data_IF_432902795526
#
_entry.id   IF_432902795526
#
_cell.length_a   1.000
_cell.length_b   1.000
_cell.length_c   1.000
_cell.angle_alpha   90.00
_cell.angle_beta   90.00
_cell.angle_gamma   90.00
#
_symmetry.space_group_name_H-M   'P 1'
#
loop_
_entity.id
_entity.type
_entity.pdbx_description
1 polymer ?
#
# COMPACT_ATOMS: atom_id res chain seq x y z
N UNK A 1 -23.65 -76.28 4.25
CA UNK A 1 -22.36 -76.61 2.78
C UNK A 1 -21.71 -75.24 2.95
N UNK A 2 -20.26 -75.45 2.57
CA UNK A 2 -19.59 -74.28 2.34
C UNK A 2 -20.48 -73.08 1.38
N UNK A 3 -19.66 -71.95 1.07
CA UNK A 3 -18.90 -70.61 1.79
C UNK A 3 -19.67 -69.59 1.61
N UNK A 4 -19.14 -68.40 1.83
CA UNK A 4 -17.93 -67.88 1.68
C UNK A 4 -17.20 -66.24 2.30
N UNK A 5 -16.18 -65.89 2.10
CA UNK A 5 -15.33 -64.79 2.51
C UNK A 5 -15.41 -63.42 1.72
N UNK A 6 -15.41 -62.49 1.41
CA UNK A 6 -15.01 -61.26 2.75
C UNK A 6 -15.01 -60.08 2.82
N UNK A 7 -14.50 -59.32 4.02
CA UNK A 7 -14.58 -57.92 4.12
C UNK A 7 -14.36 -56.55 3.85
N UNK A 8 -15.17 -55.56 3.68
CA UNK A 8 -14.40 -54.64 3.21
C UNK A 8 -14.68 -53.43 4.58
N UNK A 9 -13.44 -53.09 4.82
CA UNK A 9 -13.78 -51.71 6.25
C UNK A 9 -13.82 -50.96 5.69
N UNK A 10 -14.58 -49.28 6.21
CA UNK A 10 -13.98 -47.83 6.27
C UNK A 10 -14.66 -47.75 7.28
N UNK A 11 -14.29 -46.56 8.21
CA UNK A 11 -14.49 -46.00 9.14
C UNK A 11 -15.06 -44.54 9.24
N UNK A 12 -15.57 -44.54 9.58
CA UNK A 12 -16.46 -43.08 9.97
C UNK A 12 -15.91 -42.26 10.86
N UNK A 13 -16.37 -41.06 10.59
CA UNK A 13 -15.77 -40.09 11.66
C UNK A 13 -16.45 -40.25 12.83
N UNK A 14 -15.89 -39.82 14.48
CA UNK A 14 -16.41 -39.04 15.41
C UNK A 14 -16.73 -37.59 15.12
N UNK A 15 -17.35 -37.14 16.03
CA UNK A 15 -17.57 -35.52 15.86
C UNK A 15 -16.46 -35.31 17.62
N UNK A 16 -16.72 -34.21 17.04
CA UNK A 16 -15.64 -33.46 18.30
C UNK A 16 -16.39 -31.78 18.39
N UNK A 17 -17.54 -32.24 19.78
CA UNK A 17 -18.60 -31.25 20.27
C UNK A 17 -17.02 -29.72 21.02
N UNK A 18 -17.93 -29.03 20.75
CA UNK A 18 -17.60 -27.62 20.92
C UNK A 18 -18.38 -27.51 22.74
N UNK A 19 -16.95 -27.82 23.66
CA UNK A 19 -16.95 -27.25 24.91
C UNK A 19 -16.26 -26.03 25.61
N UNK A 20 -16.95 -24.68 25.30
CA UNK A 20 -16.59 -24.13 25.67
C UNK A 20 -16.21 -24.13 27.65
N UNK A 21 -14.77 -23.79 27.52
CA UNK A 21 -14.21 -23.79 28.86
C UNK A 21 -13.71 -22.03 29.70
N UNK A 22 -14.29 -21.58 30.23
CA UNK A 22 -13.94 -20.14 30.85
C UNK A 22 -13.25 -20.87 32.34
N UNK A 23 -11.70 -20.71 32.04
CA UNK A 23 -10.90 -21.20 33.08
C UNK A 23 -10.20 -20.02 33.69
N UNK A 24 -10.27 -19.59 34.59
CA UNK A 24 -9.34 -18.47 35.12
C UNK A 24 -8.07 -19.38 35.79
N UNK A 25 -7.12 -19.16 34.07
CA UNK A 25 -5.75 -19.91 34.74
C UNK A 25 -5.35 -18.64 35.20
N UNK A 26 -4.68 -18.32 36.43
CA UNK A 26 -3.01 -17.37 36.52
C UNK A 26 -1.86 -17.68 35.34
N UNK A 27 -2.12 -17.04 34.56
CA UNK A 27 -1.51 -17.09 33.47
C UNK A 27 -0.06 -16.89 33.99
N UNK A 28 0.62 -17.77 33.40
CA UNK A 28 2.30 -17.39 33.48
C UNK A 28 2.35 -16.39 32.26
N UNK A 29 3.11 -15.42 32.90
CA UNK A 29 3.63 -13.98 32.28
C UNK A 29 5.10 -14.05 31.16
N UNK A 30 4.20 -15.33 30.63
CA UNK A 30 5.04 -14.90 28.82
C UNK A 30 4.57 -14.15 28.62
N UNK A 31 5.63 -13.33 28.14
CA UNK A 31 5.40 -12.12 27.43
C UNK A 31 4.53 -12.20 25.62
N UNK A 32 3.45 -11.26 25.70
CA UNK A 32 3.11 -11.65 24.25
C UNK A 32 3.79 -11.35 23.62
N UNK A 33 4.10 -12.16 22.32
CA UNK A 33 5.22 -12.25 21.29
C UNK A 33 4.73 -11.16 20.49
N UNK A 34 4.73 -9.78 20.84
CA UNK A 34 5.23 -8.82 19.98
C UNK A 34 5.24 -9.33 18.82
N UNK A 35 4.16 -9.07 17.21
CA UNK A 35 4.79 -9.39 16.18
C UNK A 35 5.98 -9.13 15.84
N UNK A 36 6.85 -9.84 15.57
CA UNK A 36 8.53 -9.27 15.30
C UNK A 36 7.68 -9.19 13.87
N UNK A 37 7.85 -8.20 13.40
CA UNK A 37 8.10 -7.73 11.89
C UNK A 37 9.44 -8.22 11.27
N UNK A 38 9.70 -8.56 10.68
CA UNK A 38 11.27 -9.44 10.28
C UNK A 38 12.04 -8.43 9.52
N UNK A 39 12.15 -7.33 10.17
CA UNK A 39 12.87 -6.42 9.89
C UNK A 39 13.36 -5.74 11.05
N UNK A 40 15.31 -6.45 11.80
CA UNK A 40 15.87 -5.68 12.62
C UNK A 40 15.98 -4.29 12.18
N UNK A 41 15.36 -3.21 12.94
CA UNK A 41 15.30 -2.04 12.84
C UNK A 41 16.90 -1.56 13.77
N UNK A 42 17.84 -1.33 12.96
CA UNK A 42 19.07 -0.86 13.37
C UNK A 42 18.91 0.75 13.62
N UNK A 43 18.57 0.90 15.10
CA UNK A 43 18.26 2.18 15.49
C UNK A 43 19.80 3.74 15.08
N UNK A 44 19.55 3.90 13.66
CA UNK A 44 20.61 4.38 13.44
C UNK A 44 20.43 6.03 13.73
N UNK A 45 21.39 6.99 14.61
CA UNK A 45 20.23 8.41 14.84
C UNK A 45 20.50 9.17 13.33
N UNK A 46 18.94 9.31 13.36
CA UNK A 46 18.42 10.75 11.94
C UNK A 46 19.34 11.71 12.29
N UNK A 47 20.56 12.19 11.48
CA UNK A 47 21.49 13.43 11.52
C UNK A 47 20.23 14.67 11.35
N UNK A 48 19.24 14.76 10.77
CA UNK A 48 18.20 15.93 11.09
C UNK A 48 18.19 16.43 12.77
N UNK A 49 17.96 15.31 13.43
CA UNK A 49 17.71 15.65 14.43
C UNK A 49 19.13 16.40 15.56
N UNK A 50 20.14 15.90 15.23
CA UNK A 50 21.08 15.88 15.47
C UNK A 50 21.58 17.37 16.06
N UNK A 51 21.90 17.99 17.31
CA UNK A 51 21.88 19.04 17.84
C UNK A 51 20.70 20.04 18.01
N UNK A 52 19.49 19.47 17.93
CA UNK A 52 18.65 19.62 18.10
C UNK A 52 18.24 20.28 19.68
N UNK A 53 17.51 21.41 20.18
CA UNK A 53 17.54 21.52 21.30
C UNK A 53 16.09 21.12 22.55
N UNK A 54 16.87 20.30 23.33
CA UNK A 54 15.78 19.38 23.87
C UNK A 54 15.41 20.55 25.59
N UNK A 55 14.38 21.35 24.92
CA UNK A 55 13.62 22.02 26.40
C UNK A 55 13.07 20.94 27.36
N UNK A 56 12.77 21.18 28.71
CA UNK A 56 12.64 20.38 29.97
C UNK A 56 11.56 19.52 29.58
N UNK A 57 10.34 20.36 28.76
CA UNK A 57 8.65 20.53 28.20
C UNK A 57 8.84 18.85 27.16
N UNK A 58 10.14 19.08 26.29
CA UNK A 58 9.81 18.19 25.62
C UNK A 58 9.28 16.66 25.64
N UNK A 59 9.48 16.30 26.72
CA UNK A 59 8.57 14.91 26.86
C UNK A 59 6.91 15.13 26.49
N UNK A 60 6.80 16.40 26.92
CA UNK A 60 5.35 16.64 27.03
C UNK A 60 4.87 17.34 25.99
N UNK A 61 5.65 18.00 24.74
CA UNK A 61 4.93 18.64 23.46
C UNK A 61 5.77 17.92 22.11
N UNK A 62 6.92 17.30 22.30
CA UNK A 62 8.00 16.92 21.53
C UNK A 62 8.48 18.15 21.26
N UNK A 63 9.94 17.56 20.30
CA UNK A 63 10.53 18.75 19.74
C UNK A 63 10.07 18.46 17.67
N UNK A 64 10.19 20.20 16.97
CA UNK A 64 10.66 19.72 15.82
C UNK A 64 12.23 20.15 15.36
N UNK A 65 12.37 19.53 14.11
CA UNK A 65 13.78 20.46 13.63
C UNK A 65 13.45 21.73 12.90
N UNK A 66 14.27 22.06 12.26
CA UNK A 66 14.23 23.65 11.22
C UNK A 66 13.38 22.79 9.78
N UNK A 67 12.44 23.11 9.21
CA UNK A 67 12.17 23.27 8.22
C UNK A 67 12.92 22.57 6.82
N UNK A 68 13.04 21.19 6.48
CA UNK A 68 13.94 21.12 5.43
C UNK A 68 13.27 21.02 4.03
N UNK A 69 14.30 21.26 3.45
CA UNK A 69 14.33 21.11 1.60
C UNK A 69 13.44 19.66 1.53
N UNK A 70 12.61 19.65 0.05
CA UNK A 70 12.94 18.11 -0.48
C UNK A 70 12.91 18.39 -1.73
N UNK A 71 13.57 17.60 -2.32
CA UNK A 71 13.89 17.63 -4.18
C UNK A 71 12.49 18.02 -4.90
N UNK A 72 11.07 17.85 -4.62
CA UNK A 72 10.12 17.73 -4.95
C UNK A 72 9.11 18.00 -4.33
N UNK A 73 7.91 18.31 -4.81
CA UNK A 73 6.39 18.03 -3.80
C UNK A 73 6.13 16.94 -3.30
N UNK A 74 6.56 16.59 -2.46
CA UNK A 74 5.80 14.93 -1.66
C UNK A 74 4.37 14.87 -1.45
N UNK A 75 3.85 14.64 -2.38
CA UNK A 75 2.43 15.48 -2.30
C UNK A 75 2.03 13.17 -2.03
N UNK A 76 2.24 12.16 -2.33
CA UNK A 76 1.89 11.10 -1.16
C UNK A 76 3.19 10.57 -0.72
N UNK A 77 3.60 9.86 0.43
CA UNK A 77 4.73 9.22 1.26
C UNK A 77 4.28 8.17 1.28
N UNK A 78 5.35 7.29 1.27
CA UNK A 78 5.42 6.04 2.24
C UNK A 78 6.53 5.09 2.91
N UNK A 79 6.62 4.79 3.90
CA UNK A 79 8.08 4.54 4.62
C UNK A 79 7.85 2.85 4.01
N UNK A 80 9.32 2.96 3.48
CA UNK A 80 9.87 1.42 2.95
C UNK A 80 10.18 0.37 4.02
N UNK A 81 9.98 -1.06 3.81
CA UNK A 81 10.81 -2.15 4.82
C UNK A 81 12.27 -2.14 5.18
N UNK A 82 12.82 -1.16 4.21
CA UNK A 82 14.01 -0.73 5.03
C UNK A 82 14.30 0.35 5.21
N UNK A 83 13.28 0.94 6.24
CA UNK A 83 13.28 2.58 6.68
C UNK A 83 13.71 3.67 5.87
N UNK A 84 13.71 3.40 4.82
CA UNK A 84 13.90 4.72 3.84
C UNK A 84 12.58 4.97 3.26
N UNK A 85 12.55 6.36 3.51
CA UNK A 85 11.07 7.31 2.96
C UNK A 85 10.71 7.34 1.23
N UNK A 86 9.87 6.79 0.58
CA UNK A 86 9.56 7.08 -0.52
C UNK A 86 8.53 8.07 -0.70
N UNK A 87 8.68 9.27 -1.99
CA UNK A 87 7.88 10.19 -2.08
C UNK A 87 7.73 10.43 -3.36
N UNK A 88 6.48 10.67 -4.39
CA UNK A 88 6.32 11.14 -6.09
C UNK A 88 4.91 12.44 -5.55
N UNK A 89 4.55 12.59 -6.68
CA UNK A 89 3.53 12.99 -7.46
C UNK A 89 3.59 14.64 -8.20
N UNK A 90 5.14 14.97 -8.24
CA UNK A 90 5.60 15.99 -8.88
C UNK A 90 6.63 15.84 -9.41
N UNK A 91 7.11 16.54 -11.12
CA UNK A 91 8.04 15.76 -11.65
C UNK A 91 9.17 17.17 -10.27
N UNK A 92 10.76 16.68 -10.67
CA UNK A 92 11.73 17.38 -10.50
C UNK A 92 11.72 18.82 -10.70
N UNK A 93 12.13 19.60 -9.98
CA UNK A 93 12.28 21.16 -10.52
C UNK A 93 11.23 21.97 -11.19
N UNK A 94 9.80 20.96 -11.03
CA UNK A 94 8.22 21.53 -11.43
C UNK A 94 7.36 21.40 -9.96
N UNK A 95 7.22 22.32 -9.21
CA UNK A 95 6.39 21.88 -8.13
C UNK A 95 4.65 21.97 -8.34
N UNK A 96 4.61 22.81 -9.58
CA UNK A 96 3.31 23.37 -10.21
C UNK A 96 3.09 21.95 -10.95
N UNK A 97 3.52 21.16 -11.45
CA UNK A 97 2.95 19.96 -11.94
C UNK A 97 2.45 18.81 -11.52
N UNK A 98 1.07 18.20 -11.80
CA UNK A 98 0.75 17.12 -11.44
C UNK A 98 0.98 15.68 -11.98
N UNK A 99 2.34 15.29 -11.51
CA UNK A 99 3.03 14.09 -11.99
C UNK A 99 3.97 13.49 -11.40
N UNK A 100 2.65 11.66 -11.33
CA UNK A 100 3.26 10.75 -10.73
C UNK A 100 4.67 9.80 -11.24
N UNK A 101 5.05 9.97 -12.46
CA UNK A 101 6.32 9.72 -12.95
C UNK A 101 7.83 10.10 -12.43
N UNK A 102 7.42 10.22 -11.32
CA UNK A 102 9.10 10.85 -10.80
C UNK A 102 8.71 10.43 -9.20
N UNK A 103 9.53 9.67 -8.52
CA UNK A 103 10.17 9.26 -7.68
C UNK A 103 11.13 9.96 -6.86
N UNK A 104 11.14 10.31 -5.22
CA UNK A 104 12.28 10.73 -4.62
C UNK A 104 12.12 9.62 -3.77
N UNK A 105 13.54 9.05 -3.19
CA UNK A 105 13.77 8.25 -2.11
C UNK A 105 14.88 8.56 -0.82
N UNK A 106 14.06 8.71 -0.11
CA UNK A 106 15.20 9.39 0.92
C UNK A 106 15.89 8.46 2.19
N UNK A 107 16.81 8.37 2.50
CA UNK A 107 17.85 7.52 3.12
C UNK A 107 17.77 8.21 4.54
N UNK A 108 16.91 8.37 5.93
CA UNK A 108 17.25 8.95 6.92
C UNK A 108 18.77 8.73 7.46
N UNK A 109 19.12 7.75 6.94
CA UNK A 109 20.34 7.23 7.86
C UNK A 109 22.05 8.18 7.20
N UNK A 110 21.66 8.62 5.86
CA UNK A 110 22.37 9.60 5.41
C UNK A 110 22.41 11.51 5.50
N UNK A 111 21.51 11.71 6.15
CA UNK A 111 21.11 12.67 6.75
C UNK A 111 20.15 13.52 5.03
N UNK A 112 19.35 14.75 5.16
CA UNK A 112 18.77 15.26 4.43
C UNK A 112 19.17 15.73 3.48
N UNK A 113 20.32 16.35 3.55
CA UNK A 113 21.22 17.06 2.22
C UNK A 113 21.58 15.74 1.19
N UNK A 114 22.26 14.82 1.38
CA UNK A 114 22.51 13.82 0.61
C UNK A 114 21.96 12.51 0.37
N UNK A 115 21.17 11.99 1.45
CA UNK A 115 20.06 10.99 1.54
C UNK A 115 19.32 10.61 0.24
N UNK A 116 18.74 11.42 -0.42
CA UNK A 116 18.10 11.67 -1.34
C UNK A 116 18.48 10.74 -2.97
N UNK A 117 17.50 10.09 -3.18
CA UNK A 117 18.00 9.63 -4.42
C UNK A 117 16.54 9.41 -5.57
N UNK A 118 16.73 10.46 -6.81
CA UNK A 118 15.49 10.54 -7.54
C UNK A 118 15.42 9.46 -8.31
N UNK A 119 14.73 8.59 -8.77
CA UNK A 119 14.27 7.91 -9.49
C UNK A 119 13.16 8.18 -11.08
N UNK A 120 13.50 7.84 -11.97
CA UNK A 120 12.26 8.12 -13.03
C UNK A 120 10.94 6.72 -13.04
N UNK A 121 9.75 6.88 -12.60
CA UNK A 121 9.04 6.10 -13.25
C UNK A 121 9.03 5.34 -14.75
N UNK A 122 7.79 5.09 -14.50
CA UNK A 122 7.49 4.16 -16.04
C UNK A 122 6.36 5.50 -16.40
N UNK A 123 7.23 5.55 -17.99
CA UNK A 123 6.38 6.86 -18.91
C UNK A 123 4.85 6.99 -18.97
N UNK A 124 4.47 6.00 -19.28
CA UNK A 124 3.00 5.20 -19.74
C UNK A 124 2.24 5.23 -18.51
N UNK A 125 2.42 5.78 -17.07
CA UNK A 125 1.49 5.60 -15.94
C UNK A 125 2.05 7.10 -14.91
N UNK A 126 1.00 7.75 -15.02
CA UNK A 126 0.99 8.28 -13.77
C UNK A 126 0.77 8.02 -12.65
N UNK A 127 1.17 8.09 -11.58
CA UNK A 127 0.64 7.46 -10.21
C UNK A 127 0.05 8.97 -9.69
N UNK A 128 0.14 10.11 -9.93
CA UNK A 128 -0.80 10.98 -9.07
C UNK A 128 -1.89 11.00 -9.08
N UNK A 129 -2.37 10.89 -7.63
CA UNK A 129 -3.68 10.25 -7.21
C UNK A 129 -3.74 9.42 -7.23
N UNK A 130 -2.83 8.19 -7.38
CA UNK A 130 -2.96 6.57 -7.34
C UNK A 130 -3.18 6.43 -6.31
N UNK A 131 -3.55 5.25 -5.51
CA UNK A 131 -3.84 4.40 -4.77
C UNK A 131 -2.36 3.86 -4.13
N UNK A 132 -2.02 3.31 -3.32
CA UNK A 132 -0.75 2.47 -2.58
C UNK A 132 -0.95 1.68 -1.45
N UNK A 133 0.07 -0.03 -1.38
CA UNK A 133 -0.22 -0.37 -0.83
C UNK A 133 0.88 -1.52 -0.51
N UNK A 134 1.54 -2.05 0.54
CA UNK A 134 2.31 -3.05 0.59
C UNK A 134 1.83 -4.33 -0.14
N UNK A 135 2.70 -5.15 -0.67
CA UNK A 135 2.58 -6.44 -1.41
C UNK A 135 3.29 -7.49 -0.51
N UNK A 136 3.41 -8.46 0.24
CA UNK A 136 3.71 -9.39 0.98
C UNK A 136 5.24 -9.61 0.57
N UNK A 137 5.91 -9.30 -0.27
CA UNK A 137 7.19 -9.40 -0.67
C UNK A 137 7.99 -7.80 -0.15
N UNK A 138 7.22 -7.17 0.69
CA UNK A 138 7.30 -5.47 0.90
C UNK A 138 7.68 -4.81 -0.38
N UNK A 139 7.34 -4.65 -1.58
CA UNK A 139 6.96 -3.65 -2.21
C UNK A 139 6.01 -3.13 -2.49
N UNK A 140 6.08 -1.80 -2.31
CA UNK A 140 5.31 -1.08 -2.99
C UNK A 140 4.58 -0.65 -4.04
N UNK A 141 3.35 -1.37 -3.80
CA UNK A 141 2.43 -1.17 -5.18
C UNK A 141 1.37 -0.24 -5.35
N UNK A 142 1.72 0.60 -6.64
CA UNK A 142 0.88 1.74 -6.53
C UNK A 142 0.28 1.66 -8.22
N UNK A 143 -1.33 1.87 -7.74
CA UNK A 143 -2.19 1.31 -9.23
C UNK A 143 -3.28 2.67 -9.57
N UNK A 144 -3.65 2.90 -10.55
CA UNK A 144 -4.52 4.36 -11.11
C UNK A 144 -3.78 5.60 -10.89
N UNK A 145 -4.53 6.89 -10.59
CA UNK A 145 -3.76 7.79 -10.57
C UNK A 145 -4.65 8.95 -12.38
N UNK A 146 -3.59 9.29 -13.33
CA UNK A 146 -4.45 9.61 -14.33
C UNK A 146 -4.17 9.06 -15.26
N UNK A 147 -4.87 8.51 -16.70
CA UNK A 147 -4.87 8.30 -17.69
C UNK A 147 -4.77 8.90 -18.94
N UNK A 148 -4.71 10.39 -19.15
CA UNK A 148 -4.81 11.22 -20.28
C UNK A 148 -3.36 11.34 -20.15
N UNK A 149 -3.14 12.15 -21.92
CA UNK A 149 -2.08 12.30 -22.63
C UNK A 149 -0.65 11.31 -22.73
N UNK A 150 -1.53 10.24 -23.08
CA UNK A 150 -0.33 9.41 -22.86
C UNK A 150 0.01 8.35 -21.93
N UNK A 151 -0.52 8.94 -20.93
CA UNK A 151 -0.76 7.88 -19.47
C UNK A 151 -1.76 6.63 -19.71
N UNK A 152 -1.58 5.50 -18.92
CA UNK A 152 -2.93 4.38 -19.20
C UNK A 152 -3.20 3.80 -17.94
N UNK A 153 -4.12 3.14 -17.71
CA UNK A 153 -4.85 1.77 -17.00
C UNK A 153 -3.80 1.30 -15.76
N UNK A 154 -2.17 1.08 -16.07
CA UNK A 154 -1.37 0.47 -15.59
C UNK A 154 -1.35 0.96 -14.11
N UNK A 155 -0.20 0.01 -13.74
CA UNK A 155 0.30 0.56 -12.53
C UNK A 155 1.57 -0.10 -11.93
N UNK A 156 3.08 0.47 -11.13
CA UNK A 156 3.91 0.30 -10.78
C UNK A 156 4.05 -0.21 -9.55
N UNK A 157 5.45 -0.99 -9.19
CA UNK A 157 6.03 -1.52 -8.48
C UNK A 157 7.05 -0.98 -7.78
N UNK A 158 7.46 -0.17 -6.45
CA UNK A 158 8.61 0.13 -5.81
C UNK A 158 9.15 -1.02 -5.44
N UNK A 159 10.32 -1.24 -5.68
CA UNK A 159 10.87 -2.46 -5.02
C UNK A 159 11.00 -2.18 -3.45
N UNK A 160 11.18 -3.12 -2.69
CA UNK A 160 11.35 -3.27 -1.11
C UNK A 160 12.73 -2.63 -0.54
N UNK A 161 13.34 -2.19 -1.68
CA UNK A 161 14.88 -1.55 -1.39
C UNK A 161 14.49 -0.11 -1.40
N UNK A 162 14.19 0.28 -2.38
CA UNK A 162 13.73 1.56 -2.95
C UNK A 162 15.00 1.48 -3.56
N UNK A 163 14.81 1.11 -4.59
CA UNK A 163 16.15 1.35 -5.87
C UNK A 163 16.25 1.40 -7.29
N UNK A 164 14.09 0.78 -7.31
CA UNK A 164 14.00 0.55 -8.78
C UNK A 164 12.41 0.68 -8.75
N UNK A 165 11.88 0.92 -9.63
CA UNK A 165 10.66 1.30 -9.92
C UNK A 165 10.32 0.59 -11.28
N UNK A 166 9.45 -0.58 -11.49
CA UNK A 166 9.04 -1.23 -12.26
C UNK A 166 7.53 -1.56 -12.78
N UNK A 167 7.10 -1.52 -14.03
CA UNK A 167 5.59 -1.66 -14.92
C UNK A 167 5.25 -3.06 -14.29
N UNK A 168 3.72 -3.26 -13.93
CA UNK A 168 3.16 -4.16 -13.91
C UNK A 168 2.27 -4.37 -15.36
N UNK A 169 2.53 -5.60 -15.68
CA UNK A 169 1.96 -5.58 -17.21
C UNK A 169 0.63 -6.17 -17.23
N UNK A 170 -0.04 -5.41 -16.53
CA UNK A 170 -1.47 -5.64 -16.30
C UNK A 170 -2.39 -3.97 -16.08
N UNK A 171 -3.23 -4.05 -16.62
CA UNK A 171 -4.22 -2.81 -16.58
C UNK A 171 -5.44 -2.58 -15.73
N UNK A 172 -5.66 -1.53 -14.90
CA UNK A 172 -7.01 -1.79 -14.27
C UNK A 172 -7.80 -1.82 -15.81
N UNK A 173 -9.35 -2.17 -14.97
CA UNK A 173 -10.42 -1.94 -16.18
C UNK A 173 -10.84 -0.20 -16.24
N UNK A 174 -11.38 -0.23 -15.00
CA UNK A 174 -11.88 1.07 -14.72
C UNK A 174 -10.48 2.11 -14.58
N UNK A 175 -11.35 3.56 -14.59
CA UNK A 175 -10.12 4.36 -14.07
C UNK A 175 -10.32 5.03 -12.57
N UNK A 176 -9.23 5.12 -12.18
CA UNK A 176 -9.25 4.95 -10.19
C UNK A 176 -8.43 6.01 -9.75
N UNK A 177 -8.84 7.50 -10.40
CA UNK A 177 -8.09 8.44 -9.49
C UNK A 177 -9.29 8.20 -8.61
N UNK A 178 -8.14 9.15 -7.18
CA UNK A 178 -8.54 9.13 -5.64
C UNK A 178 -9.02 7.82 -5.07
N UNK A 179 -8.93 6.84 -6.00
CA UNK A 179 -9.09 5.38 -5.23
C UNK A 179 -8.77 5.18 -4.02
N UNK A 180 -8.87 3.72 -3.38
CA UNK A 180 -8.59 3.06 -1.93
C UNK A 180 -7.88 1.87 -2.47
N UNK A 181 -6.79 1.68 -1.60
CA UNK A 181 -6.62 0.26 -2.29
C UNK A 181 -5.58 -0.96 -0.62
N UNK A 182 -6.13 -1.85 -0.61
CA UNK A 182 -5.77 -2.55 0.41
C UNK A 182 -4.82 -4.16 0.39
N UNK A 183 -4.10 -4.55 0.59
CA UNK A 183 -3.42 -5.84 0.72
C UNK A 183 -4.51 -6.52 1.63
N UNK A 184 -4.73 -7.79 1.48
CA UNK A 184 -5.76 -8.62 1.93
C UNK A 184 -5.14 -9.52 2.72
N UNK A 185 -5.45 -10.51 3.74
CA UNK A 185 -4.60 -11.34 4.29
C UNK A 185 -3.97 -12.42 3.54
N UNK A 186 -4.79 -12.59 2.15
CA UNK A 186 -4.50 -13.89 1.27
C UNK A 186 -3.12 -12.81 0.47
N UNK A 187 -2.75 -11.98 0.49
CA UNK A 187 -1.45 -11.15 -0.18
C UNK A 187 -2.17 -10.43 -1.69
N UNK A 188 -3.23 -10.49 -2.33
CA UNK A 188 -3.77 -9.74 -3.35
C UNK A 188 -4.56 -8.32 -2.63
N UNK A 189 -4.41 -7.81 -3.88
CA UNK A 189 -4.91 -6.45 -3.34
C UNK A 189 -6.15 -6.11 -4.76
N UNK A 190 -6.82 -4.97 -3.61
CA UNK A 190 -8.13 -4.99 -3.53
C UNK A 190 -7.99 -3.65 -3.57
N UNK A 191 -8.66 -3.00 -4.70
CA UNK A 191 -8.88 -1.60 -5.38
C UNK A 191 -10.07 -1.24 -5.40
N UNK A 192 -10.96 0.18 -4.90
CA UNK A 192 -12.18 0.29 -4.57
C UNK A 192 -12.40 1.76 -4.63
N UNK A 193 -13.27 2.01 -5.14
CA UNK A 193 -13.43 3.62 -5.62
C UNK A 193 -13.04 4.19 -6.81
N UNK A 194 -12.98 5.57 -6.49
CA UNK A 194 -12.00 6.40 -7.58
C UNK A 194 -12.87 6.85 -8.89
N UNK A 195 -12.61 7.74 -9.46
CA UNK A 195 -13.12 8.14 -10.76
C UNK A 195 -12.52 8.64 -11.75
N UNK A 196 -13.01 9.47 -12.95
CA UNK A 196 -12.28 9.98 -13.89
C UNK A 196 -11.62 11.29 -13.67
N UNK A 197 -10.10 11.39 -13.66
CA UNK A 197 -9.62 12.52 -13.26
C UNK A 197 -10.39 13.82 -13.23
N UNK A 198 -10.06 14.33 -12.54
CA UNK A 198 -11.08 15.94 -12.48
C UNK A 198 -12.30 15.86 -12.92
N UNK A 199 -13.09 14.85 -13.40
CA UNK A 199 -14.73 14.84 -13.50
C UNK A 199 -15.26 14.26 -12.66
N UNK A 200 -14.91 13.47 -11.94
CA UNK A 200 -15.40 12.74 -10.42
C UNK A 200 -16.02 13.35 -9.78
N UNK A 201 -17.13 14.61 -9.50
CA UNK A 201 -16.98 15.62 -8.00
C UNK A 201 -17.91 14.91 -7.05
N UNK A 202 -16.61 15.38 -5.96
CA UNK A 202 -17.44 15.03 -4.52
C UNK A 202 -18.94 16.03 -4.00
N UNK A 203 -18.64 17.13 -5.15
CA UNK A 203 -19.48 18.45 -4.64
C UNK A 203 -21.29 17.59 -5.58
N UNK A 204 -20.98 16.59 -6.18
CA UNK A 204 -22.27 16.21 -6.38
C UNK A 204 -21.88 14.45 -7.30
N UNK A 205 -21.98 13.85 -6.15
CA UNK A 205 -21.40 12.45 -6.71
C UNK A 205 -22.34 11.55 -7.04
N UNK A 206 -24.00 11.67 -7.01
CA UNK A 206 -25.47 11.30 -7.57
C UNK A 206 -24.96 11.81 -9.25
N UNK A 207 -24.85 12.92 -9.52
CA UNK A 207 -24.88 13.29 -11.25
C UNK A 207 -23.48 13.03 -11.93
N UNK A 208 -22.72 12.60 -11.06
CA UNK A 208 -21.18 12.21 -11.56
C UNK A 208 -21.57 10.64 -11.59
N UNK A 209 -22.16 10.21 -11.14
CA UNK A 209 -22.59 8.64 -11.04
C UNK A 209 -23.73 8.84 -12.84
N UNK A 210 -24.58 9.34 -12.68
CA UNK A 210 -25.45 9.45 -14.03
C UNK A 210 -24.52 10.12 -15.10
N UNK A 211 -23.61 10.85 -15.31
CA UNK A 211 -22.91 10.90 -16.03
C UNK A 211 -21.37 10.17 -16.39
N UNK A 212 -21.63 9.16 -15.58
CA UNK A 212 -20.43 7.72 -16.18
C UNK A 212 -19.30 8.19 -15.27
N UNK A 213 -19.18 9.07 -14.54
CA UNK A 213 -17.66 9.79 -14.11
C UNK A 213 -17.18 9.10 -12.59
N UNK A 214 -18.39 8.50 -12.05
CA UNK A 214 -17.71 7.80 -11.03
C UNK A 214 -16.94 6.08 -11.59
N UNK A 215 -16.58 5.93 -12.32
CA UNK A 215 -16.07 4.55 -12.77
C UNK A 215 -15.39 3.64 -11.76
N UNK A 216 -14.93 3.81 -10.87
CA UNK A 216 -14.26 2.79 -9.88
C UNK A 216 -15.48 2.14 -9.21
N UNK A 217 -16.50 2.08 -9.26
CA UNK A 217 -17.85 1.41 -8.62
C UNK A 217 -17.60 0.29 -8.47
N UNK A 218 -17.25 -0.34 -9.70
CA UNK A 218 -17.40 -1.92 -9.46
C UNK A 218 -15.43 -2.02 -8.86
N UNK A 219 -15.45 -2.64 -7.63
CA UNK A 219 -14.15 -2.93 -7.40
C UNK A 219 -13.57 -3.85 -7.77
N UNK A 220 -11.67 -3.85 -8.13
CA UNK A 220 -11.04 -5.01 -8.86
C UNK A 220 -10.08 -5.84 -7.65
N UNK A 221 -9.35 -6.62 -7.89
CA UNK A 221 -8.88 -7.42 -7.04
C UNK A 221 -7.65 -7.79 -8.14
N UNK A 222 -6.46 -7.40 -7.88
CA UNK A 222 -5.17 -7.91 -8.10
C UNK A 222 -5.09 -9.14 -7.77
N UNK A 223 -4.56 -10.78 -8.35
CA UNK A 223 -4.23 -11.94 -8.31
C UNK A 223 -2.67 -11.98 -8.03
N UNK A 224 -1.90 -10.99 -8.20
CA UNK A 224 -0.26 -11.14 -9.13
C UNK A 224 0.06 -11.54 -10.35
N UNK A 225 -1.10 -11.71 -11.27
CA UNK A 225 -0.65 -11.29 -12.93
C UNK A 225 -1.35 -10.48 -13.53
N UNK A 226 -2.92 -10.31 -12.64
CA UNK A 226 -3.69 -9.37 -13.65
C UNK A 226 -4.74 -9.35 -12.49
N UNK A 227 -5.32 -7.89 -13.10
CA UNK A 227 -6.67 -7.01 -11.97
C UNK A 227 -7.86 -7.99 -13.16
N UNK A 228 -8.56 -8.12 -11.76
CA UNK A 228 -10.52 -8.91 -12.26
C UNK A 228 -10.88 -7.85 -11.30
N UNK A 229 -12.27 -7.53 -12.37
CA UNK A 229 -13.71 -7.28 -11.34
C UNK A 229 -14.29 -7.81 -10.85
N UNK A 230 -14.77 -6.94 -9.42
CA UNK A 230 -15.64 -8.04 -9.18
C UNK A 230 -17.34 -7.51 -8.73
N UNK A 231 -17.33 -8.31 -10.31
CA UNK A 231 -19.04 -7.84 -10.74
C UNK A 231 -20.22 -8.33 -9.41
N UNK A 232 -20.59 -7.79 -9.25
CA UNK A 232 -21.89 -8.28 -7.77
C UNK A 232 -21.31 -7.21 -6.58
N UNK A 233 -20.14 -6.84 -6.31
CA UNK A 233 -20.08 -5.63 -5.38
C UNK A 233 -20.23 -4.32 -5.84
N UNK A 234 -20.18 -3.10 -4.74
CA UNK A 234 -19.97 -2.13 -5.36
C UNK A 234 -19.34 -0.90 -4.51
N UNK A 235 -18.82 0.04 -4.62
CA UNK A 235 -17.87 1.01 -3.91
C UNK A 235 -18.57 2.15 -3.52
N UNK A 236 -19.78 1.73 -3.48
CA UNK A 236 -20.88 2.71 -2.87
C UNK A 236 -21.16 3.07 -1.29
#
# INVERSE_FOLDING_TARGET
MTASITAGRRARLRDAALLSATILASGILSPADAAQFGVVVNQVADPVLSGVALPDNAPMTGVFSGVQNWPMNAITLGLLPSGKVASYGTPGGNPGAQDGRTFDIWDPTQGIGTGHITLPGIAGVNSFCAAQTFRTDGSLFIAGGIFDNGSDKGSVVLNRTGTGVSAINAKLANDRYYSTMLTLPNGQQLIMGGSYPYQGGWGDPQGSIDKGLMTGMTPEIFDGNGWRALFGAKSR
#
